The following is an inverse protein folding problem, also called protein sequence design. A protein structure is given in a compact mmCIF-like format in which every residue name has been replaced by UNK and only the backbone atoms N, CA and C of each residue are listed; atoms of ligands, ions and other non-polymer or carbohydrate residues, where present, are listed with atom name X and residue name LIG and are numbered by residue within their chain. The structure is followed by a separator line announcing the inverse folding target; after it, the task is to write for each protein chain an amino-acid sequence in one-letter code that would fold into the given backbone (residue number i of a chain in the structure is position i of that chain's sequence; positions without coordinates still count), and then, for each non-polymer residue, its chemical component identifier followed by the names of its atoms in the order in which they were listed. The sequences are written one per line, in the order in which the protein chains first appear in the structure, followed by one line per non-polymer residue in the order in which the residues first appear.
data_IF_057152768703
#
_entry.id   IF_057152768703
#
_cell.length_a   1.000
_cell.length_b   1.000
_cell.length_c   1.000
_cell.angle_alpha   90.00
_cell.angle_beta   90.00
_cell.angle_gamma   90.00
#
_symmetry.space_group_name_H-M   'P 1'
#
loop_
_entity.id
_entity.type
_entity.pdbx_description
1 polymer ?
#
# COMPACT_ATOMS: atom_id res chain seq x y z
N UNK A 1 15.43 -29.65 -4.98
CA UNK A 1 16.49 -29.81 -4.47
C UNK A 1 15.92 -27.92 -3.94
N UNK A 2 15.83 -27.31 -3.13
CA UNK A 2 15.37 -25.64 -2.52
C UNK A 2 16.47 -25.20 -2.17
N UNK A 3 16.37 -24.64 -2.08
CA UNK A 3 17.55 -22.76 -1.54
C UNK A 3 17.08 -22.92 -0.72
N UNK A 4 18.02 -22.98 0.47
CA UNK A 4 18.06 -22.78 1.95
C UNK A 4 18.95 -21.21 1.81
N UNK A 5 17.67 -19.99 1.95
CA UNK A 5 18.27 -18.86 2.57
C UNK A 5 18.07 -18.05 3.76
N UNK A 6 18.82 -17.57 4.04
CA UNK A 6 18.37 -16.42 5.26
C UNK A 6 17.15 -15.94 4.53
N UNK A 7 16.29 -15.55 5.25
CA UNK A 7 14.96 -14.36 5.11
C UNK A 7 15.88 -13.22 5.55
N UNK A 8 16.10 -12.00 3.84
CA UNK A 8 16.86 -11.13 3.72
C UNK A 8 17.12 -10.19 4.96
N UNK A 9 17.67 -10.62 5.78
CA UNK A 9 18.18 -9.14 6.62
C UNK A 9 18.16 -8.11 5.71
N UNK A 10 17.79 -7.10 6.03
CA UNK A 10 17.14 -5.61 5.19
C UNK A 10 18.83 -4.88 5.27
N UNK A 11 19.06 -5.63 3.58
CA UNK A 11 20.46 -4.65 3.00
C UNK A 11 19.76 -3.90 2.43
N UNK A 12 19.66 -2.38 2.84
CA UNK A 12 18.79 -1.65 2.80
C UNK A 12 20.07 -0.18 1.81
N UNK A 13 19.27 -0.55 1.19
CA UNK A 13 19.73 0.78 0.37
C UNK A 13 19.25 1.48 -0.68
N UNK A 14 18.05 2.57 -0.25
CA UNK A 14 16.84 3.65 -0.88
C UNK A 14 18.09 4.54 -1.89
N UNK A 15 19.77 4.24 -1.13
CA UNK A 15 20.68 5.24 -1.59
C UNK A 15 20.93 4.28 -2.82
N UNK A 16 20.69 3.17 -3.68
CA UNK A 16 20.84 2.54 -4.81
C UNK A 16 19.84 2.88 -5.40
N UNK A 17 19.70 3.81 -6.55
CA UNK A 17 18.54 3.39 -7.77
C UNK A 17 18.41 1.63 -7.99
N UNK A 18 16.87 1.50 -8.07
CA UNK A 18 16.65 0.24 -8.86
C UNK A 18 16.30 0.59 -10.19
N UNK A 19 16.55 -0.18 -11.40
CA UNK A 19 16.13 -0.45 -12.89
C UNK A 19 14.75 -0.16 -13.21
N UNK A 20 14.17 0.73 -13.96
CA UNK A 20 12.79 0.65 -14.11
C UNK A 20 12.14 -0.58 -14.58
N UNK A 21 12.83 -1.58 -15.20
CA UNK A 21 12.76 -2.83 -15.14
C UNK A 21 12.53 -3.81 -14.42
N UNK A 22 13.33 -3.76 -12.91
CA UNK A 22 12.81 -4.66 -12.09
C UNK A 22 11.46 -3.64 -11.19
N UNK A 23 10.79 -2.76 -11.70
CA UNK A 23 10.19 -2.24 -10.62
C UNK A 23 9.13 -2.75 -11.83
N UNK A 24 9.01 -3.01 -13.00
CA UNK A 24 7.91 -3.41 -13.91
C UNK A 24 8.18 -4.96 -13.80
N UNK A 25 9.37 -5.63 -13.56
CA UNK A 25 9.26 -7.27 -13.17
C UNK A 25 8.53 -7.34 -11.72
N UNK A 26 8.51 -6.74 -10.69
CA UNK A 26 8.08 -6.48 -9.93
C UNK A 26 6.51 -6.22 -9.95
N UNK A 27 5.86 -5.38 -10.66
CA UNK A 27 4.82 -5.70 -10.96
C UNK A 27 3.83 -6.87 -11.23
N UNK A 28 4.36 -6.97 -12.40
CA UNK A 28 4.42 -7.94 -13.17
C UNK A 28 3.92 -9.32 -12.49
N UNK A 29 5.00 -10.04 -11.50
CA UNK A 29 5.02 -10.86 -10.74
C UNK A 29 3.98 -10.95 -10.07
N UNK A 30 3.47 -9.57 -9.44
CA UNK A 30 2.65 -9.10 -7.83
C UNK A 30 0.68 -9.81 -8.93
N UNK A 31 0.76 -9.25 -10.07
CA UNK A 31 -0.48 -9.37 -10.73
C UNK A 31 -0.64 -10.54 -11.38
N UNK A 32 0.91 -11.78 -11.91
CA UNK A 32 0.46 -12.61 -11.70
C UNK A 32 0.40 -13.58 -11.06
N UNK A 33 1.13 -13.47 -9.71
CA UNK A 33 0.53 -14.30 -8.49
C UNK A 33 -1.01 -13.79 -8.19
N UNK A 34 -1.44 -12.56 -8.07
CA UNK A 34 -2.85 -12.41 -7.51
C UNK A 34 -4.17 -13.19 -8.38
N UNK A 35 -3.64 -13.43 -10.01
CA UNK A 35 -4.61 -14.36 -10.73
C UNK A 35 -4.74 -15.59 -10.28
N UNK A 36 -3.78 -15.80 -9.51
CA UNK A 36 -3.23 -17.67 -9.91
C UNK A 36 -4.42 -18.26 -8.71
N UNK A 37 -5.24 -19.34 -9.43
CA UNK A 37 -6.36 -19.83 -8.77
C UNK A 37 -5.72 -20.22 -7.12
N UNK A 38 -4.98 -20.65 -6.81
CA UNK A 38 -4.72 -20.85 -5.27
C UNK A 38 -4.62 -19.59 -4.61
N UNK A 39 -4.06 -18.29 -5.17
CA UNK A 39 -4.24 -17.02 -3.94
C UNK A 39 -5.62 -16.83 -4.25
N UNK A 40 -6.54 -16.57 -5.53
CA UNK A 40 -7.79 -16.87 -5.02
C UNK A 40 -8.88 -17.47 -4.09
N UNK A 41 -8.34 -18.70 -3.93
CA UNK A 41 -9.09 -19.24 -3.46
C UNK A 41 -8.70 -19.29 -1.79
N UNK A 42 -7.09 -18.41 -1.50
CA UNK A 42 -6.88 -18.23 -0.45
C UNK A 42 -7.16 -16.72 0.15
N UNK A 43 -7.46 -15.77 -0.76
CA UNK A 43 -7.86 -14.41 -0.57
C UNK A 43 -8.85 -13.76 -1.21
N UNK A 44 -10.25 -15.26 -2.09
CA UNK A 44 -11.44 -14.36 -2.72
C UNK A 44 -11.10 -13.48 -2.93
N UNK A 45 -12.66 -12.20 -2.84
CA UNK A 45 -12.91 -11.39 -3.08
C UNK A 45 -11.51 -10.18 -2.99
N UNK A 46 -10.46 -10.17 -2.05
CA UNK A 46 -9.38 -9.35 -2.06
C UNK A 46 -8.75 -9.41 -2.71
N UNK A 47 -8.40 -10.91 -3.52
CA UNK A 47 -7.36 -10.79 -4.70
C UNK A 47 -7.81 -10.09 -5.92
N UNK A 48 -8.60 -10.51 -6.25
CA UNK A 48 -9.06 -9.69 -7.28
C UNK A 48 -9.19 -7.75 -7.25
N UNK A 49 -9.56 -7.13 -5.76
CA UNK A 49 -9.42 -6.07 -5.40
C UNK A 49 -7.83 -5.33 -5.81
N UNK A 50 -7.08 -6.63 -5.22
CA UNK A 50 -5.63 -6.52 -5.07
C UNK A 50 -5.42 -6.09 -6.48
N UNK A 51 -5.40 -7.46 -7.61
CA UNK A 51 -5.06 -7.34 -8.77
C UNK A 51 -5.33 -5.95 -9.59
N UNK A 52 -6.67 -4.98 -9.43
CA UNK A 52 -6.87 -4.50 -10.20
C UNK A 52 -6.71 -3.35 -9.59
N UNK A 53 -6.15 -3.12 -7.73
CA UNK A 53 -4.68 -1.70 -7.38
C UNK A 53 -3.52 -2.13 -7.94
N UNK A 54 -2.96 -3.18 -8.28
CA UNK A 54 -1.75 -3.64 -8.73
C UNK A 54 -1.71 -3.36 -10.15
N UNK A 55 -2.89 -3.25 -11.08
CA UNK A 55 -2.64 -2.76 -12.33
C UNK A 55 -2.50 -1.11 -12.49
N UNK A 56 -3.05 -0.21 -11.45
CA UNK A 56 -2.46 0.82 -11.13
C UNK A 56 -1.03 1.36 -11.16
N UNK A 57 -0.69 0.38 -10.58
CA UNK A 57 0.50 0.73 -10.71
C UNK A 57 1.87 1.21 -11.52
N UNK A 58 1.99 2.29 -11.62
CA UNK A 58 3.37 2.54 -12.63
C UNK A 58 4.88 2.99 -12.14
N UNK A 59 5.64 1.84 -12.38
CA UNK A 59 7.01 1.81 -12.09
C UNK A 59 7.31 3.53 -12.44
N UNK A 60 8.22 4.53 -11.82
CA UNK A 60 8.58 6.10 -12.14
C UNK A 60 9.45 5.82 -11.76
N UNK A 61 10.42 6.81 -13.29
CA UNK A 61 11.68 7.18 -12.19
C UNK A 61 11.99 8.00 -11.30
N UNK A 62 13.24 8.04 -10.66
CA UNK A 62 12.68 9.36 -9.26
C UNK A 62 14.27 9.45 -9.65
N UNK A 63 14.14 11.08 -10.15
CA UNK A 63 15.29 12.03 -9.58
C UNK A 63 15.29 12.83 -8.43
N UNK A 64 16.68 12.59 -8.03
CA UNK A 64 16.66 13.52 -6.22
C UNK A 64 16.08 14.73 -6.32
N UNK A 65 15.02 15.51 -5.54
CA UNK A 65 14.90 16.95 -6.08
C UNK A 65 13.99 17.46 -7.33
N UNK A 66 13.49 16.23 -7.60
CA UNK A 66 12.76 16.31 -9.06
C UNK A 66 10.76 16.03 -8.42
N UNK A 67 10.46 16.66 -8.72
CA UNK A 67 9.18 15.82 -8.61
C UNK A 67 9.04 14.31 -9.58
N UNK A 68 8.01 14.05 -8.76
CA UNK A 68 7.75 12.63 -9.38
C UNK A 68 6.76 13.08 -10.89
N UNK A 69 6.73 12.11 -11.98
CA UNK A 69 6.09 12.81 -13.26
C UNK A 69 4.92 13.27 -13.09
N UNK A 70 4.15 14.15 -12.92
CA UNK A 70 2.87 14.55 -13.28
C UNK A 70 2.31 13.93 -14.26
N UNK A 71 3.01 13.24 -15.25
CA UNK A 71 2.64 12.68 -16.24
C UNK A 71 3.36 11.57 -16.96
N UNK A 72 2.53 10.28 -17.40
CA UNK A 72 3.37 9.31 -17.74
C UNK A 72 4.33 10.26 -19.12
N UNK A 73 5.75 10.50 -19.86
CA UNK A 73 5.76 10.67 -21.08
C UNK A 73 5.49 10.99 -22.15
N UNK A 74 4.24 9.86 -22.24
CA UNK A 74 3.26 9.84 -23.14
C UNK A 74 2.24 11.06 -23.09
N UNK A 75 1.92 12.24 -23.88
CA UNK A 75 1.16 13.46 -24.23
C UNK A 75 -0.49 12.94 -24.26
N UNK A 76 -0.25 11.83 -24.75
CA UNK A 76 -1.12 11.11 -25.23
C UNK A 76 -2.78 9.54 -24.05
N UNK A 77 -1.76 9.92 -22.98
CA UNK A 77 -1.78 9.35 -22.01
C UNK A 77 -3.06 9.24 -21.31
N UNK A 78 -3.81 8.08 -21.58
CA UNK A 78 -5.60 8.32 -21.21
C UNK A 78 -6.19 8.09 -19.56
N UNK A 79 -4.85 7.17 -19.29
CA UNK A 79 -5.47 6.42 -17.85
C UNK A 79 -4.95 7.90 -16.80
N UNK A 80 -6.32 8.04 -15.98
CA UNK A 80 -5.74 8.82 -14.70
C UNK A 80 -5.60 7.84 -13.38
N UNK A 81 -6.07 6.99 -13.56
CA UNK A 81 -5.91 5.59 -12.47
C UNK A 81 -4.45 5.52 -11.64
N UNK A 82 -3.20 6.06 -12.06
CA UNK A 82 -1.97 5.82 -11.65
C UNK A 82 -2.02 5.56 -10.05
N UNK A 83 -1.39 4.83 -9.75
CA UNK A 83 -0.41 5.04 -8.12
C UNK A 83 1.04 4.71 -8.68
N UNK A 84 1.99 6.21 -8.54
CA UNK A 84 3.35 5.72 -8.06
C UNK A 84 3.67 4.51 -7.79
N UNK A 85 4.52 3.82 -8.24
CA UNK A 85 5.61 3.14 -7.80
C UNK A 85 7.41 3.17 -7.78
N UNK A 86 7.82 3.63 -6.54
CA UNK A 86 8.91 3.88 -6.72
C UNK A 86 9.73 3.56 -5.86
N UNK A 87 11.66 3.33 -6.19
CA UNK A 87 12.20 2.90 -5.06
C UNK A 87 13.09 3.91 -4.33
N UNK A 88 12.49 5.11 -3.45
CA UNK A 88 12.73 5.87 -2.42
C UNK A 88 12.40 6.11 -1.59
N UNK A 89 12.72 6.60 -0.41
CA UNK A 89 12.03 7.21 0.90
C UNK A 89 11.89 8.58 0.75
N UNK A 90 12.56 9.41 -0.09
CA UNK A 90 12.51 10.46 -0.39
C UNK A 90 12.23 10.89 -1.80
N UNK A 91 11.09 11.50 -1.96
CA UNK A 91 10.77 12.18 -3.45
C UNK A 91 9.94 13.33 -3.09
N UNK A 92 9.82 14.61 -4.24
CA UNK A 92 8.86 15.49 -4.10
C UNK A 92 7.34 14.88 -4.76
N UNK A 93 6.57 15.62 -4.11
CA UNK A 93 5.17 15.33 -4.91
C UNK A 93 4.60 16.82 -5.26
N UNK A 94 3.74 16.79 -6.44
CA UNK A 94 2.98 17.95 -6.48
C UNK A 94 1.57 17.70 -6.21
N UNK A 95 0.43 19.03 -5.77
CA UNK A 95 -0.66 18.37 -5.59
C UNK A 95 -1.19 17.96 -6.75
N UNK A 96 -0.89 17.84 -7.94
CA UNK A 96 -1.63 17.21 -8.91
C UNK A 96 -1.37 16.00 -8.61
N UNK A 97 -0.43 15.01 -8.47
CA UNK A 97 0.11 14.19 -8.44
C UNK A 97 -0.52 13.37 -7.49
N UNK A 98 -0.53 14.01 -5.84
CA UNK A 98 -1.54 13.51 -5.24
C UNK A 98 -3.03 13.32 -5.52
N UNK A 99 -3.24 14.44 -6.04
CA UNK A 99 -4.92 14.64 -6.61
C UNK A 99 -5.57 13.19 -6.63
N UNK A 100 -6.67 13.31 -6.10
CA UNK A 100 -7.47 11.90 -6.03
C UNK A 100 -7.84 11.53 -7.44
N UNK A 101 -7.41 10.21 -7.81
CA UNK A 101 -7.42 9.54 -9.12
C UNK A 101 -9.30 9.49 -9.35
N UNK A 102 -9.46 9.70 -10.41
CA UNK A 102 -10.62 9.17 -10.70
C UNK A 102 -11.64 8.11 -10.00
N UNK A 103 -11.46 7.02 -10.04
CA UNK A 103 -11.79 5.59 -9.23
C UNK A 103 -12.24 6.37 -7.86
N UNK A 104 -11.15 7.06 -7.24
CA UNK A 104 -11.12 7.47 -6.12
C UNK A 104 -12.37 9.00 -6.17
N UNK A 105 -12.40 9.51 -6.91
CA UNK A 105 -13.04 11.08 -6.85
C UNK A 105 -14.50 10.03 -7.26
N UNK A 106 -15.08 9.00 -7.55
CA UNK A 106 -16.63 8.93 -7.64
C UNK A 106 -17.06 8.10 -6.31
N UNK A 107 -15.66 7.79 -5.66
CA UNK A 107 -15.69 6.67 -4.46
C UNK A 107 -16.65 8.13 -3.49
N UNK A 108 -15.64 8.78 -3.49
CA UNK A 108 -16.04 10.44 -2.66
C UNK A 108 -16.70 11.13 -2.79
N UNK A 109 -17.23 11.42 -4.12
CA UNK A 109 -18.57 11.67 -4.50
C UNK A 109 -19.61 11.11 -3.53
N UNK A 110 -19.76 9.89 -4.25
CA UNK A 110 -21.24 8.45 -3.63
C UNK A 110 -21.39 8.81 -1.89
N UNK A 111 -19.86 8.56 -1.87
CA UNK A 111 -19.61 8.56 0.11
C UNK A 111 -20.19 9.95 0.50
N UNK A 112 -20.05 11.32 0.01
CA UNK A 112 -20.33 12.64 0.20
C UNK A 112 -21.92 12.76 -0.19
N UNK A 113 -22.72 13.42 0.61
CA UNK A 113 -23.84 14.11 0.45
C UNK A 113 -24.23 15.30 0.29
N UNK A 114 -24.84 16.05 -0.10
CA UNK A 114 -25.71 17.43 0.48
C UNK A 114 -24.69 18.24 -0.41
N UNK A 115 -24.45 19.94 0.56
CA UNK A 115 -23.66 20.73 -0.38
C UNK A 115 -22.10 20.60 -0.45
N UNK A 116 -21.87 19.36 0.51
CA UNK A 116 -20.19 19.55 0.41
C UNK A 116 -19.39 19.47 -0.69
N UNK A 117 -20.30 19.02 -1.98
CA UNK A 117 -19.99 18.87 -3.79
C UNK A 117 -18.97 20.15 -4.01
N UNK A 118 -19.38 21.39 -3.36
CA UNK A 118 -19.00 22.62 -3.42
C UNK A 118 -17.31 22.81 -2.62
N UNK A 119 -17.09 22.19 -1.68
CA UNK A 119 -15.90 21.74 -0.51
C UNK A 119 -15.22 20.93 -1.56
N UNK A 120 -15.93 19.96 -2.64
CA UNK A 120 -14.86 19.09 -3.08
C UNK A 120 -14.57 19.91 -4.20
N UNK A 121 -14.91 20.60 -4.93
CA UNK A 121 -14.71 21.59 -6.31
C UNK A 121 -12.90 22.30 -5.72
N UNK A 122 -13.55 23.06 -4.44
CA UNK A 122 -12.34 24.18 -3.67
C UNK A 122 -11.33 23.22 -3.48
N UNK A 123 -11.13 21.78 -2.71
CA UNK A 123 -10.57 21.31 -2.67
C UNK A 123 -9.77 20.75 -4.05
N UNK A 124 -10.20 20.25 -4.97
CA UNK A 124 -9.47 19.97 -6.38
C UNK A 124 -8.42 21.05 -6.72
N UNK A 125 -9.56 21.90 -6.75
CA UNK A 125 -8.76 23.12 -7.29
C UNK A 125 -7.65 23.29 -6.26
N UNK A 126 -7.67 24.01 -5.32
CA UNK A 126 -6.37 24.10 -4.37
C UNK A 126 -5.28 23.32 -4.18
N UNK A 127 -5.40 21.42 -4.74
CA UNK A 127 -4.83 20.53 -4.72
C UNK A 127 -4.24 21.07 -6.32
N UNK A 128 -4.83 21.57 -7.28
CA UNK A 128 -4.15 21.70 -8.75
C UNK A 128 -3.76 22.86 -8.95
N UNK A 129 -3.85 23.79 -8.57
CA UNK A 129 -3.27 25.28 -8.64
C UNK A 129 -2.53 26.28 -7.22
N UNK A 130 -2.58 25.74 -5.98
CA UNK A 130 -2.29 26.66 -5.22
C UNK A 130 -1.41 25.54 -4.28
N UNK A 131 -1.70 24.20 -4.43
CA UNK A 131 -0.82 23.05 -3.39
C UNK A 131 0.65 22.88 -4.11
N UNK A 132 1.69 23.66 -2.62
CA UNK A 132 3.22 23.58 -3.39
C UNK A 132 3.71 22.24 -3.41
N UNK A 133 4.89 22.32 -4.29
CA UNK A 133 5.56 20.83 -4.41
C UNK A 133 6.14 20.81 -3.15
N UNK A 134 6.10 19.60 -1.96
CA UNK A 134 6.27 19.22 -0.70
C UNK A 134 7.10 17.94 -1.13
N UNK A 135 8.03 17.83 -0.32
CA UNK A 135 9.45 17.04 -0.20
C UNK A 135 8.84 16.36 0.72
N UNK A 136 8.79 14.67 0.67
CA UNK A 136 9.06 13.48 1.35
C UNK A 136 9.94 13.16 1.59
N UNK A 137 10.28 13.03 2.89
CA UNK A 137 11.46 11.80 3.48
C UNK A 137 10.85 11.33 4.92
N UNK A 138 10.72 9.67 4.83
CA UNK A 138 10.12 9.07 5.28
C UNK A 138 11.28 8.10 6.23
N UNK A 139 11.62 9.11 7.34
CA UNK A 139 12.64 8.53 8.03
C UNK A 139 11.96 7.04 9.04
N UNK A 140 10.94 7.02 9.31
CA UNK A 140 10.45 5.74 9.83
C UNK A 140 9.48 5.04 8.76
N UNK A 141 10.18 4.94 7.41
CA UNK A 141 9.28 4.19 6.79
C UNK A 141 9.90 2.89 7.07
N UNK A 142 9.13 1.57 7.32
CA UNK A 142 9.26 0.22 7.21
C UNK A 142 10.09 0.21 6.23
N UNK A 143 11.67 -0.74 6.41
CA UNK A 143 12.97 -0.84 6.07
C UNK A 143 12.57 -1.32 4.45
N UNK A 144 11.47 -2.09 4.23
CA UNK A 144 11.19 -3.12 2.88
C UNK A 144 10.25 -2.43 2.69
N UNK A 145 9.72 -1.27 2.56
CA UNK A 145 8.80 -0.70 1.50
C UNK A 145 7.43 0.68 2.70
N UNK A 146 6.87 1.36 1.82
CA UNK A 146 5.65 1.75 2.41
C UNK A 146 4.71 2.52 1.40
N UNK A 147 3.86 2.55 1.85
CA UNK A 147 2.76 3.47 0.90
C UNK A 147 2.26 4.43 1.67
N UNK A 148 2.59 5.74 0.75
CA UNK A 148 2.39 6.92 1.24
C UNK A 148 1.17 7.40 1.24
N UNK A 149 0.09 8.47 1.38
CA UNK A 149 -0.52 9.18 1.48
C UNK A 149 -0.81 10.58 2.06
N UNK A 150 -1.20 11.26 1.26
CA UNK A 150 -1.95 12.24 2.67
C UNK A 150 -3.18 12.48 2.69
N UNK A 151 -3.39 13.65 3.15
CA UNK A 151 -4.76 13.57 3.67
C UNK A 151 -5.96 15.24 3.26
N UNK A 152 -6.54 15.12 3.06
CA UNK A 152 -7.12 16.37 2.74
C UNK A 152 -8.22 16.71 4.00
N UNK A 153 -8.39 17.33 4.70
CA UNK A 153 -9.38 17.25 5.60
C UNK A 153 -10.44 18.47 5.01
N UNK A 154 -11.75 17.88 5.32
CA UNK A 154 -13.24 19.04 4.49
C UNK A 154 -13.98 19.54 5.88
N UNK A 155 -13.40 21.20 5.71
CA UNK A 155 -13.74 22.17 6.74
C UNK A 155 -15.30 22.48 6.55
N UNK A 156 -15.97 22.44 7.81
CA UNK A 156 -17.72 22.98 7.82
C UNK A 156 -18.65 22.20 7.58
N UNK A 157 -18.23 20.35 6.80
CA UNK A 157 -18.91 19.56 7.71
C UNK A 157 -19.77 18.99 8.81
N UNK A 158 -19.92 19.81 9.49
CA UNK A 158 -19.86 19.35 10.92
C UNK A 158 -19.31 17.80 11.57
N UNK A 159 -18.64 17.10 10.41
CA UNK A 159 -18.41 16.11 10.77
C UNK A 159 -17.27 15.81 11.02
N UNK A 160 -16.11 16.72 10.67
CA UNK A 160 -14.19 16.49 10.98
C UNK A 160 -13.98 15.49 9.86
N UNK A 161 -14.79 14.93 8.65
CA UNK A 161 -14.04 14.39 7.77
C UNK A 161 -12.79 14.53 7.20
N UNK A 162 -12.08 13.22 6.62
CA UNK A 162 -10.88 13.68 6.12
C UNK A 162 -10.89 12.48 4.66
N UNK A 163 -10.22 13.15 3.50
CA UNK A 163 -10.23 12.35 2.48
C UNK A 163 -8.98 11.83 2.48
N UNK A 164 -8.73 10.75 1.80
CA UNK A 164 -7.51 10.27 1.72
C UNK A 164 -6.76 10.30 0.06
N UNK A 165 -6.09 10.91 -0.33
CA UNK A 165 -5.65 11.67 -1.73
C UNK A 165 -4.95 10.24 -2.04
N UNK A 166 -4.41 10.64 -3.70
CA UNK A 166 -3.87 9.57 -4.06
C UNK A 166 -2.56 8.88 -3.60
N UNK A 167 -2.51 7.48 -3.34
CA UNK A 167 -1.34 6.86 -2.75
C UNK A 167 0.00 6.57 -3.68
N UNK A 168 0.96 7.05 -3.36
CA UNK A 168 2.21 6.16 -3.66
C UNK A 168 3.12 5.25 -2.70
N UNK A 169 3.36 3.73 -3.56
CA UNK A 169 4.47 3.35 -3.21
C UNK A 169 5.71 2.99 -3.03
N UNK A 170 6.16 2.77 -2.38
CA UNK A 170 8.06 2.44 -2.55
C UNK A 170 8.26 1.41 -2.11
N UNK A 171 9.14 0.17 -2.26
CA UNK A 171 9.48 -1.17 -2.06
C UNK A 171 11.03 -0.76 -2.42
N UNK A 172 11.77 -1.08 -1.24
CA UNK A 172 13.31 -0.92 -1.43
C UNK A 172 13.52 -2.33 -1.89
N UNK A 173 15.35 -2.67 -2.45
CA UNK A 173 15.47 -3.86 -3.45
C UNK A 173 15.98 -4.84 -2.01
N UNK A 174 15.85 -5.81 -1.42
CA UNK A 174 16.06 -6.76 -1.03
C UNK A 174 17.33 -7.86 -1.42
N UNK A 175 17.20 -7.68 -3.00
CA UNK A 175 18.06 -8.53 -3.49
C UNK A 175 17.14 -9.82 -4.03
N UNK A 176 16.09 -10.22 -3.60
CA UNK A 176 15.34 -10.90 -3.69
C UNK A 176 14.11 -10.61 -4.22
N UNK A 177 13.70 -10.85 -5.82
CA UNK A 177 12.40 -10.34 -6.68
C UNK A 177 11.22 -10.83 -5.45
N UNK A 178 11.13 -12.48 -5.03
CA UNK A 178 10.14 -12.88 -4.40
C UNK A 178 9.68 -12.00 -3.38
N UNK A 179 10.81 -11.57 -2.22
CA UNK A 179 10.55 -11.11 -1.14
C UNK A 179 10.11 -9.11 -1.27
N UNK A 180 10.57 -8.49 -2.41
CA UNK A 180 10.35 -7.57 -3.33
C UNK A 180 8.73 -7.64 -3.24
N UNK A 181 8.45 -8.41 -4.09
CA UNK A 181 6.83 -8.73 -4.53
C UNK A 181 6.25 -9.05 -3.73
N UNK A 182 6.29 -9.23 -2.64
CA UNK A 182 5.66 -9.85 -1.46
C UNK A 182 5.19 -8.64 -0.36
N UNK A 183 6.37 -7.48 -0.54
CA UNK A 183 6.51 -6.16 0.03
C UNK A 183 5.51 -5.40 -0.96
N UNK A 184 6.16 -5.18 -2.24
CA UNK A 184 4.95 -4.66 -2.67
C UNK A 184 3.44 -4.90 -2.26
N UNK A 185 3.16 -6.02 -2.50
CA UNK A 185 1.91 -6.72 -2.40
C UNK A 185 1.26 -6.37 -1.08
N UNK A 186 1.97 -6.03 0.14
CA UNK A 186 1.79 -5.38 1.14
C UNK A 186 1.07 -4.60 0.92
N UNK A 187 2.16 -3.33 0.48
CA UNK A 187 2.00 -1.79 0.32
C UNK A 187 0.74 -1.70 -0.93
N UNK A 188 0.21 -2.49 -1.86
CA UNK A 188 -0.67 -2.56 -2.24
C UNK A 188 -1.77 -2.68 -1.73
N UNK A 189 -2.42 -3.21 -1.23
CA UNK A 189 -2.81 -4.05 -0.17
C UNK A 189 -3.46 -2.56 0.56
N UNK A 190 -2.49 -1.24 1.24
CA UNK A 190 -2.46 -0.29 1.82
C UNK A 190 -3.01 0.73 1.12
N UNK A 191 -2.53 0.66 -0.61
CA UNK A 191 -2.68 1.65 -1.33
C UNK A 191 -5.04 1.22 -1.86
N UNK A 192 -5.02 -0.12 -1.84
CA UNK A 192 -6.39 -0.70 -1.99
C UNK A 192 -6.91 0.04 -0.42
N UNK A 193 -6.97 -0.10 0.38
CA UNK A 193 -7.66 0.35 1.27
C UNK A 193 -8.11 2.13 1.38
N UNK A 194 -7.31 2.20 0.68
CA UNK A 194 -7.16 3.85 0.62
C UNK A 194 -8.14 4.35 -0.73
N UNK A 195 -7.89 3.44 -1.81
CA UNK A 195 -8.54 3.50 -2.92
C UNK A 195 -10.12 2.94 -2.27
N UNK A 196 -10.44 2.24 -1.47
CA UNK A 196 -12.00 1.95 -1.40
C UNK A 196 -12.46 2.44 -0.46
N UNK A 197 -11.74 2.78 0.63
CA UNK A 197 -12.45 3.72 1.49
C UNK A 197 -11.86 5.10 1.73
N UNK A 198 -12.09 6.43 0.58
CA UNK A 198 -11.23 7.38 0.44
C UNK A 198 -11.65 8.20 1.76
N UNK A 199 -13.11 8.06 2.29
CA UNK A 199 -13.66 8.83 3.23
C UNK A 199 -13.74 8.96 4.45
N UNK A 200 -12.89 9.20 5.60
CA UNK A 200 -12.95 8.79 7.12
C UNK A 200 -13.44 9.81 8.04
N UNK A 201 -14.41 9.78 9.08
CA UNK A 201 -15.22 10.76 9.84
C UNK A 201 -13.69 10.97 10.85
N UNK A 202 -12.65 10.05 11.27
CA UNK A 202 -11.64 10.65 12.21
C UNK A 202 -10.87 10.46 11.70
N UNK A 203 -9.69 11.30 11.82
CA UNK A 203 -8.28 11.47 11.64
C UNK A 203 -7.47 10.19 10.95
N UNK A 204 -7.63 9.61 9.88
CA UNK A 204 -6.66 8.01 9.78
C UNK A 204 -5.57 7.77 10.23
N UNK A 205 -4.48 8.81 10.55
CA UNK A 205 -3.73 8.90 11.13
C UNK A 205 -3.29 8.81 12.19
N UNK A 206 -4.42 8.96 13.24
CA UNK A 206 -4.76 8.81 14.42
C UNK A 206 -5.17 7.59 15.27
N UNK A 207 -6.53 7.10 14.47
CA UNK A 207 -6.68 5.72 14.86
C UNK A 207 -6.31 4.64 14.96
N UNK A 208 -5.98 4.46 15.88
CA UNK A 208 -4.65 3.00 15.72
C UNK A 208 -5.55 1.33 16.06
N UNK A 209 -6.94 1.57 15.89
CA UNK A 209 -7.89 0.30 15.47
C UNK A 209 -7.90 0.12 14.06
N UNK A 210 -7.79 1.30 13.13
CA UNK A 210 -8.15 1.56 11.53
C UNK A 210 -6.84 1.00 11.28
N UNK A 211 -5.64 1.49 11.83
CA UNK A 211 -4.64 1.10 11.34
C UNK A 211 -3.86 0.01 11.49
N UNK A 212 -4.28 -0.81 12.75
CA UNK A 212 -3.93 -2.58 12.61
C UNK A 212 -4.92 -3.14 11.52
N UNK A 213 -6.71 -2.55 11.66
CA UNK A 213 -6.75 -3.56 10.57
C UNK A 213 -6.27 -3.82 9.40
N UNK A 214 -6.08 -2.39 8.55
CA UNK A 214 -5.05 -2.48 7.55
C UNK A 214 -3.89 -3.10 7.92
N UNK A 215 -3.04 -2.93 8.32
CA UNK A 215 -1.83 -3.51 9.15
C UNK A 215 -2.14 -5.39 8.76
N UNK A 216 -2.59 -5.73 9.61
CA UNK A 216 -3.63 -7.05 9.91
C UNK A 216 -3.81 -7.53 8.39
N UNK A 217 -4.22 -7.28 7.47
CA UNK A 217 -4.98 -7.34 5.94
C UNK A 217 -3.42 -7.04 4.69
N UNK A 218 -2.73 -6.09 5.20
CA UNK A 218 -1.33 -6.08 4.27
C UNK A 218 -0.58 -7.23 4.59
N UNK A 219 -0.05 -7.53 5.71
CA UNK A 219 0.44 -8.26 6.09
C UNK A 219 0.04 -10.05 5.85
N UNK A 220 -1.20 -10.27 6.05
CA UNK A 220 -1.60 -11.52 5.35
C UNK A 220 -1.74 -11.79 3.86
N UNK A 221 -1.76 -10.80 3.46
CA UNK A 221 -1.36 -10.33 1.88
C UNK A 221 -0.21 -10.54 1.27
N UNK A 222 0.89 -9.61 2.02
CA UNK A 222 2.39 -10.44 1.96
C UNK A 222 1.98 -11.58 1.98
N UNK A 223 1.78 -12.11 3.01
CA UNK A 223 2.63 -12.97 3.50
C UNK A 223 2.01 -14.82 2.59
N UNK A 224 1.01 -14.36 2.01
CA UNK A 224 0.20 -15.36 1.57
C UNK A 224 0.73 -15.02 -0.36
N UNK A 225 1.67 -13.97 -0.97
CA UNK A 225 2.21 -13.81 -1.65
C UNK A 225 3.90 -14.35 -1.87
N UNK A 226 4.30 -14.10 -0.72
CA UNK A 226 5.50 -14.96 -0.10
C UNK A 226 5.94 -16.18 -0.70
N UNK A 227 4.43 -16.75 0.20
CA UNK A 227 4.40 -18.45 0.27
C UNK A 227 4.25 -18.98 -0.82
N UNK A 228 3.57 -18.50 -1.90
CA UNK A 228 3.31 -18.84 -3.32
C UNK A 228 4.59 -18.21 -4.17
N UNK A 229 5.51 -17.34 -3.66
CA UNK A 229 6.25 -17.16 -4.77
C UNK A 229 7.63 -17.68 -4.10
N UNK A 230 8.04 -17.64 -3.05
CA UNK A 230 8.79 -18.86 -2.55
C UNK A 230 9.24 -20.19 -2.86
N UNK A 231 7.43 -20.36 -2.58
CA UNK A 231 7.27 -22.24 -3.14
C UNK A 231 7.82 -22.00 -4.95
N UNK A 232 7.23 -21.44 -5.75
CA UNK A 232 7.27 -21.50 -6.95
C UNK A 232 9.43 -21.00 -7.59
N UNK A 233 9.98 -20.42 -6.85
CA UNK A 233 11.32 -20.27 -7.32
C UNK A 233 11.57 -21.27 -6.57
N UNK A 234 11.48 -22.15 -5.58
CA UNK A 234 11.91 -23.11 -4.72
C UNK A 234 13.37 -22.33 -3.67
N UNK A 235 12.50 -21.78 -2.98
CA UNK A 235 12.94 -21.05 -2.24
C UNK A 235 12.42 -21.24 -0.98
N UNK A 236 13.34 -21.96 0.37
CA UNK A 236 12.79 -22.11 1.52
C UNK A 236 13.10 -21.04 2.52
N UNK A 237 12.79 -20.42 3.74
CA UNK A 237 13.37 -18.83 4.67
C UNK A 237 13.91 -19.95 5.92
N UNK A 238 15.02 -20.13 6.12
CA UNK A 238 15.59 -20.62 7.20
C UNK A 238 14.98 -20.38 8.16
N UNK A 239 14.04 -18.66 8.42
CA UNK A 239 13.62 -18.13 9.54
C UNK A 239 12.33 -17.35 9.07
N UNK A 240 11.12 -17.24 10.17
CA UNK A 240 9.86 -16.29 10.11
C UNK A 240 10.24 -15.15 10.05
N UNK A 241 9.93 -14.40 8.88
CA UNK A 241 9.97 -13.07 8.58
C UNK A 241 8.81 -12.41 9.78
N UNK A 242 8.40 -10.85 9.40
CA UNK A 242 7.41 -9.75 10.09
C UNK A 242 5.82 -10.54 9.64
N UNK A 243 5.89 -10.77 8.77
CA UNK A 243 4.99 -11.23 7.90
C UNK A 243 4.09 -12.68 8.44
N UNK A 244 5.35 -13.39 8.34
CA UNK A 244 5.16 -14.61 9.13
C UNK A 244 4.35 -15.32 10.83
N UNK A 245 4.92 -13.90 11.47
CA UNK A 245 4.74 -13.96 12.59
C UNK A 245 3.35 -12.97 12.79
N UNK A 246 3.17 -12.28 11.81
CA UNK A 246 2.01 -11.35 12.60
C UNK A 246 0.74 -12.10 11.66
N UNK A 247 1.24 -12.83 10.53
CA UNK A 247 -0.02 -13.96 10.34
C UNK A 247 -0.15 -15.04 10.91
N UNK A 248 0.79 -15.30 11.82
CA UNK A 248 0.59 -16.30 12.39
C UNK A 248 -0.59 -15.80 13.76
N UNK A 249 -0.24 -15.19 14.63
CA UNK A 249 -0.75 -14.33 15.47
C UNK A 249 -2.63 -13.62 14.99
N UNK A 250 -2.37 -13.22 14.28
CA UNK A 250 -3.66 -13.12 13.66
C UNK A 250 -4.52 -13.83 13.35
N UNK A 251 -3.91 -15.35 12.44
CA UNK A 251 -4.94 -16.88 12.28
C UNK A 251 -5.40 -17.35 13.74
N UNK A 252 -4.66 -17.53 14.49
CA UNK A 252 -4.88 -17.71 15.74
C UNK A 252 -5.81 -17.42 16.41
N UNK A 253 -5.74 -15.93 16.31
CA UNK A 253 -7.03 -15.27 17.22
C UNK A 253 -8.49 -15.12 16.74
N UNK A 254 -7.97 -15.06 14.94
CA UNK A 254 -9.68 -14.41 14.18
C UNK A 254 -9.85 -15.53 12.96
N UNK A 255 -9.00 -16.50 13.03
CA UNK A 255 -9.11 -17.75 12.34
C UNK A 255 -8.72 -17.87 10.97
N UNK A 256 -8.97 -18.39 9.75
CA UNK A 256 -8.73 -18.21 8.89
C UNK A 256 -8.87 -17.05 7.32
N UNK A 257 -8.07 -16.74 6.59
CA UNK A 257 -8.67 -15.34 5.50
C UNK A 257 -9.61 -15.01 5.31
N UNK A 258 -11.15 -16.34 5.58
CA UNK A 258 -12.39 -16.41 4.72
C UNK A 258 -13.05 -16.02 5.94
N UNK A 259 -13.09 -16.28 7.25
CA UNK A 259 -13.73 -15.74 8.37
C UNK A 259 -14.33 -14.30 7.98
N UNK A 260 -15.35 -14.29 8.70
CA UNK A 260 -16.41 -12.76 9.40
C UNK A 260 -15.32 -12.51 10.33
N UNK A 261 -14.65 -11.03 10.11
CA UNK A 261 -13.90 -10.47 11.17
C UNK A 261 -12.42 -10.85 10.93
N UNK A 262 -12.26 -11.90 9.76
CA UNK A 262 -10.48 -11.68 9.71
C UNK A 262 -9.79 -10.88 10.38
N UNK A 263 -9.98 -10.01 10.33
CA UNK A 263 -8.84 -8.66 10.13
C UNK A 263 -9.61 -7.41 11.65
N UNK A 264 -10.37 -8.39 12.30
CA UNK A 264 -11.16 -7.26 13.36
C UNK A 264 -9.83 -6.92 14.52
N UNK A 265 -9.85 -6.12 14.87
CA UNK A 265 -9.42 -5.65 16.55
C UNK A 265 -9.50 -5.74 17.73
N UNK A 266 -9.20 -6.52 18.39
CA UNK A 266 -9.53 -6.75 19.22
C UNK A 266 -8.61 -7.65 20.55
N UNK A 267 -8.80 -6.55 21.86
CA UNK A 267 -8.11 -6.82 23.01
C UNK A 267 -7.18 -8.21 23.21
N UNK A 268 -7.65 -9.24 22.87
CA UNK A 268 -6.61 -10.32 22.94
C UNK A 268 -5.93 -10.42 22.02
N UNK A 269 -6.20 -9.78 20.28
CA UNK A 269 -5.41 -9.71 19.50
C UNK A 269 -3.95 -8.58 19.79
N UNK A 270 -4.60 -7.74 20.28
CA UNK A 270 -3.63 -6.79 20.60
C UNK A 270 -2.50 -7.32 22.02
N UNK A 271 -3.11 -7.84 22.54
CA UNK A 271 -1.96 -8.36 23.97
C UNK A 271 -1.32 -9.84 23.35
N UNK A 272 -1.64 -10.52 22.12
CA UNK A 272 -0.59 -11.44 21.59
C UNK A 272 0.50 -11.00 20.82
N UNK A 273 -0.20 -9.99 19.52
CA UNK A 273 0.64 -8.92 19.36
C UNK A 273 2.09 -8.76 20.03
N UNK A 274 1.51 -7.80 20.96
CA UNK A 274 2.67 -7.30 22.39
C UNK A 274 3.56 -8.47 22.97
N UNK A 275 3.24 -9.54 23.61
CA UNK A 275 3.74 -11.03 23.41
C UNK A 275 4.33 -11.36 22.68
N UNK A 276 4.22 -11.06 21.29
CA UNK A 276 4.98 -11.77 20.00
C UNK A 276 6.02 -10.54 19.90
N UNK A 277 5.96 -9.62 20.61
CA UNK A 277 7.14 -8.26 20.55
C UNK A 277 6.79 -7.32 18.96
N UNK A 278 5.34 -7.76 18.89
CA UNK A 278 4.75 -7.07 17.18
C UNK A 278 4.43 -5.67 17.42
N UNK A 279 4.74 -4.75 18.29
CA UNK A 279 4.02 -4.05 19.17
C UNK A 279 4.10 -3.02 17.56
N UNK A 280 5.58 -3.15 17.06
CA UNK A 280 5.83 -1.97 16.33
C UNK A 280 4.89 -1.45 14.97
N UNK A 281 4.11 -2.60 14.87
CA UNK A 281 3.66 -2.41 13.55
C UNK A 281 2.33 -1.60 13.50
N UNK A 282 1.97 -0.92 14.45
CA UNK A 282 0.65 -0.21 14.71
C UNK A 282 0.77 0.82 15.74
#
# INVERSE_FOLDING_TARGET
MREIMQAPQPILSYDKPIELDYLECMKDRLIGALEEPEIIDTLGALALGLCDTAQMLEPMEYVEGEELGDSHPDLDWTDKNIIPLICSNKFVVSGRQISPMPVQKDRIEKTLVGDMRVFLDDMYRYLEEDYPPTKIERTDAGVDGFCYTSICKMEDAWTGSYVRLRPVISVAQSGLICVDTATLGHETSHAYDRIVNPVSEINPTESNQIKLRSELQAYAVGKVIQDYLAYNDGIEFSHPDVQDRVEEVRRKVNGPLRSEGAFDVNDDLIEQLDRAGLRGIY
#
